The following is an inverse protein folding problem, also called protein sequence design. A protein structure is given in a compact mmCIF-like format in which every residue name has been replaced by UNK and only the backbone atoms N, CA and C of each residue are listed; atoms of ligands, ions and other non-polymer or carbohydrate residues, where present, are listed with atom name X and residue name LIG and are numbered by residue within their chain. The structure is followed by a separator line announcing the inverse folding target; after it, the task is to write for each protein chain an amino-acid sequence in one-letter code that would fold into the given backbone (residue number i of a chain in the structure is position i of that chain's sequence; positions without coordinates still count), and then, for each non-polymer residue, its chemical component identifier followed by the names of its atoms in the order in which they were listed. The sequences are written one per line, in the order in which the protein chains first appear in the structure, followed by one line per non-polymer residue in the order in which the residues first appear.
data_IF_411508015281
#
_entry.id   IF_411508015281
#
_cell.length_a   1.000
_cell.length_b   1.000
_cell.length_c   1.000
_cell.angle_alpha   90.00
_cell.angle_beta   90.00
_cell.angle_gamma   90.00
#
_symmetry.space_group_name_H-M   'P 1'
#
loop_
_entity.id
_entity.type
_entity.pdbx_description
1 polymer ?
#
# COMPACT_ATOMS: atom_id res chain seq x y z
N UNK A 1 -31.52 -17.40 -25.81
CA UNK A 1 -31.10 -16.84 -25.13
C UNK A 1 -30.32 -16.58 -23.62
N UNK A 2 -30.34 -17.54 -23.09
CA UNK A 2 -29.10 -17.88 -21.76
C UNK A 2 -27.47 -17.36 -22.26
N UNK A 3 -27.36 -17.45 -23.47
CA UNK A 3 -25.59 -17.55 -24.06
C UNK A 3 -25.34 -16.25 -24.04
N UNK A 4 -26.21 -15.09 -24.17
CA UNK A 4 -26.35 -13.82 -24.67
C UNK A 4 -26.07 -12.79 -23.49
N UNK A 5 -26.77 -13.08 -21.99
CA UNK A 5 -26.19 -12.92 -20.63
C UNK A 5 -24.97 -12.92 -20.43
N UNK A 6 -24.65 -14.18 -21.01
CA UNK A 6 -23.10 -14.45 -20.09
C UNK A 6 -22.11 -13.45 -21.11
N UNK A 7 -22.15 -13.30 -22.49
CA UNK A 7 -21.95 -12.63 -23.08
C UNK A 7 -21.51 -11.21 -22.97
N UNK A 8 -22.50 -10.75 -22.45
CA UNK A 8 -23.18 -9.31 -21.88
C UNK A 8 -22.36 -9.26 -20.81
N UNK A 9 -22.64 -10.13 -19.67
CA UNK A 9 -21.58 -10.02 -18.43
C UNK A 9 -20.47 -10.20 -18.19
N UNK A 10 -19.90 -10.68 -19.18
CA UNK A 10 -18.19 -10.75 -19.34
C UNK A 10 -17.19 -9.37 -20.40
N UNK A 11 -18.16 -8.75 -21.02
CA UNK A 11 -17.53 -7.36 -21.68
C UNK A 11 -18.51 -6.16 -20.97
N UNK A 12 -18.41 -6.01 -19.55
CA UNK A 12 -18.72 -5.54 -18.60
C UNK A 12 -17.01 -5.13 -18.17
N UNK A 13 -16.51 -3.67 -18.88
CA UNK A 13 -15.29 -3.44 -18.01
C UNK A 13 -15.22 -3.20 -16.72
N UNK A 14 -14.22 -3.95 -16.32
CA UNK A 14 -14.12 -3.39 -14.77
C UNK A 14 -13.55 -2.25 -14.82
N UNK A 15 -14.17 -1.42 -13.79
CA UNK A 15 -13.95 0.12 -13.44
C UNK A 15 -12.87 -0.09 -12.75
N UNK A 16 -11.98 0.04 -12.82
CA UNK A 16 -10.74 -0.25 -11.92
C UNK A 16 -10.42 1.21 -11.76
N UNK A 17 -10.88 1.72 -10.18
CA UNK A 17 -10.94 2.70 -9.51
C UNK A 17 -9.01 3.02 -8.95
N UNK A 18 -9.12 3.76 -10.20
CA UNK A 18 -7.21 4.78 -10.42
C UNK A 18 -7.65 5.38 -8.59
N UNK A 19 -6.86 4.53 -7.56
CA UNK A 19 -6.95 5.59 -6.65
C UNK A 19 -6.29 6.66 -6.51
N UNK A 20 -6.86 7.66 -5.85
CA UNK A 20 -6.65 9.01 -5.79
C UNK A 20 -4.57 9.26 -6.00
N UNK A 21 -4.13 9.94 -6.58
CA UNK A 21 -2.78 10.28 -6.53
C UNK A 21 -2.60 10.68 -5.16
N UNK A 22 -1.30 9.69 -4.45
CA UNK A 22 -1.06 10.33 -2.93
C UNK A 22 -0.19 11.61 -3.40
N UNK A 23 -0.37 12.75 -2.29
CA UNK A 23 0.26 13.78 -1.62
C UNK A 23 1.58 12.64 -0.96
N UNK A 24 3.03 13.20 -1.38
CA UNK A 24 4.20 12.81 -0.54
C UNK A 24 5.05 13.33 -0.31
N UNK A 25 5.40 13.30 0.91
CA UNK A 25 6.05 13.91 2.16
C UNK A 25 7.24 12.81 2.41
N UNK A 26 8.57 13.02 1.97
CA UNK A 26 9.79 12.36 2.63
C UNK A 26 10.64 13.35 3.55
N UNK A 27 11.11 12.52 4.47
CA UNK A 27 11.79 13.16 5.74
C UNK A 27 13.16 12.04 5.67
N UNK A 28 14.00 13.02 6.00
CA UNK A 28 15.11 12.72 6.01
C UNK A 28 15.82 13.11 7.86
N UNK A 29 16.19 12.09 8.10
CA UNK A 29 17.06 12.27 9.61
C UNK A 29 18.12 11.75 9.89
N UNK A 30 19.44 13.10 9.99
CA UNK A 30 20.79 12.70 10.21
C UNK A 30 21.01 11.80 11.64
N UNK A 31 21.60 11.22 11.74
CA UNK A 31 22.22 10.20 13.05
C UNK A 31 21.43 9.39 13.52
N UNK A 32 19.85 9.68 12.91
CA UNK A 32 18.90 8.55 14.05
C UNK A 32 19.37 7.30 13.67
N UNK A 33 19.64 6.36 14.93
CA UNK A 33 19.91 5.06 15.09
C UNK A 33 18.76 4.44 14.86
N UNK A 34 18.86 2.88 14.79
CA UNK A 34 18.07 1.90 14.00
C UNK A 34 16.51 2.08 15.69
N UNK A 35 17.14 2.01 17.06
CA UNK A 35 16.51 2.04 18.62
C UNK A 35 15.76 3.72 18.68
N UNK A 36 16.54 4.67 17.76
CA UNK A 36 15.87 5.93 17.92
C UNK A 36 14.51 6.76 18.31
N UNK A 37 13.44 5.35 18.00
CA UNK A 37 12.03 5.66 18.30
C UNK A 37 11.55 4.65 19.86
N UNK A 38 9.84 5.63 19.53
CA UNK A 38 9.24 4.69 21.11
C UNK A 38 8.90 3.60 20.15
N UNK A 39 9.05 3.43 18.97
CA UNK A 39 8.91 1.78 18.70
C UNK A 39 9.43 1.35 17.29
N UNK A 40 9.80 0.21 17.71
CA UNK A 40 10.62 -0.54 16.87
C UNK A 40 10.34 0.07 15.26
N UNK A 41 11.81 -0.06 14.53
CA UNK A 41 11.52 0.64 13.47
C UNK A 41 11.52 -0.65 12.37
N UNK A 42 11.62 -2.16 12.90
CA UNK A 42 11.24 -2.83 12.07
C UNK A 42 10.56 -4.08 12.98
N UNK A 43 9.75 -4.83 12.68
CA UNK A 43 9.08 -5.36 13.31
C UNK A 43 9.61 -6.91 13.68
N UNK A 44 10.82 -7.54 12.65
CA UNK A 44 11.40 -8.42 13.12
C UNK A 44 12.92 -8.16 13.43
N UNK A 45 12.91 -6.71 13.91
CA UNK A 45 14.66 -6.54 13.97
C UNK A 45 14.83 -6.55 15.43
N UNK A 46 14.69 -7.59 16.53
CA UNK A 46 15.02 -7.12 17.82
C UNK A 46 15.45 -5.79 18.61
N UNK A 47 16.52 -5.33 17.83
CA UNK A 47 17.39 -4.34 18.18
C UNK A 47 16.82 -2.89 17.82
N UNK A 48 15.97 -2.75 16.78
CA UNK A 48 15.61 -1.85 16.57
C UNK A 48 14.52 -1.04 17.38
N UNK A 49 14.22 -1.76 18.67
CA UNK A 49 13.43 -0.71 19.60
C UNK A 49 14.50 -0.67 20.94
N UNK A 50 14.46 0.90 21.52
CA UNK A 50 15.87 1.24 22.60
C UNK A 50 14.82 0.56 23.45
#
# INVERSE_FOLDING_TARGET
MKNWIVILTLLMPSAGWAAAKPNIIFMLSDDQGWNGLSVAMHPDVPASRG
#
